data_IF_526702923680
#
_entry.id   IF_526702923680
#
_cell.length_a   1.000
_cell.length_b   1.000
_cell.length_c   1.000
_cell.angle_alpha   90.00
_cell.angle_beta   90.00
_cell.angle_gamma   90.00
#
_symmetry.space_group_name_H-M   'P 1'
#
loop_
_entity.id
_entity.type
_entity.pdbx_description
1 polymer ?
#
# COMPACT_ATOMS: atom_id res chain seq x y z
N UNK A 1 -3.32 -0.04 -24.12
CA UNK A 1 -2.65 0.92 -23.26
C UNK A 1 -3.90 0.98 -22.18
N UNK A 2 -3.27 0.32 -21.11
CA UNK A 2 -4.05 0.43 -19.97
C UNK A 2 -4.54 1.73 -19.68
N UNK A 3 -6.44 1.64 -19.49
CA UNK A 3 -7.29 3.24 -19.19
C UNK A 3 -7.13 3.39 -17.75
N UNK A 4 -5.98 2.84 -17.30
CA UNK A 4 -6.18 3.46 -15.64
C UNK A 4 -6.51 1.72 -14.45
N UNK A 5 -7.14 2.21 -13.53
CA UNK A 5 -7.39 1.57 -12.64
C UNK A 5 -7.60 1.65 -11.14
N UNK A 6 -7.74 0.91 -10.44
CA UNK A 6 -8.48 1.08 -8.55
C UNK A 6 -6.96 1.36 -8.44
N UNK A 7 -6.11 1.14 -8.20
CA UNK A 7 -4.36 1.37 -8.11
C UNK A 7 -3.58 2.34 -9.21
N UNK A 8 -3.32 3.61 -8.32
CA UNK A 8 -2.79 4.54 -9.40
C UNK A 8 -1.89 4.37 -10.42
N UNK A 9 -2.15 4.40 -11.56
CA UNK A 9 -1.18 3.77 -13.11
C UNK A 9 -0.38 5.76 -13.31
N UNK A 10 0.68 5.46 -13.33
CA UNK A 10 1.75 6.79 -13.86
C UNK A 10 1.88 6.29 -15.50
N UNK A 11 2.46 7.30 -16.12
CA UNK A 11 2.75 7.00 -17.41
C UNK A 11 3.80 6.11 -17.33
N UNK A 12 3.74 5.35 -18.90
CA UNK A 12 4.61 4.32 -19.04
C UNK A 12 5.98 4.59 -18.87
N UNK A 13 6.78 5.61 -18.67
CA UNK A 13 7.74 6.06 -19.04
C UNK A 13 8.49 6.22 -17.55
N UNK A 14 6.98 5.92 -16.05
CA UNK A 14 7.71 5.74 -14.67
C UNK A 14 7.26 4.91 -14.24
N UNK A 15 6.92 3.66 -14.65
CA UNK A 15 6.13 1.78 -14.16
C UNK A 15 6.27 2.05 -12.62
N UNK A 16 5.47 1.76 -11.49
CA UNK A 16 5.06 1.45 -10.58
C UNK A 16 6.09 0.10 -10.27
N UNK A 17 7.15 0.11 -9.68
CA UNK A 17 8.11 -1.29 -8.90
C UNK A 17 7.61 -1.56 -8.09
N UNK A 18 6.99 -2.61 -6.96
CA UNK A 18 6.30 -2.99 -6.45
C UNK A 18 7.63 -3.47 -5.45
N UNK A 19 8.65 -3.38 -4.42
CA UNK A 19 9.34 -4.09 -3.53
C UNK A 19 8.39 -4.79 -2.62
N UNK A 20 8.85 -6.21 -2.95
CA UNK A 20 8.22 -6.68 -1.65
C UNK A 20 9.59 -7.16 -0.38
N UNK A 21 9.31 -7.29 0.67
CA UNK A 21 10.03 -6.99 1.88
C UNK A 21 8.84 -8.29 2.72
N UNK A 22 9.47 -9.91 2.90
CA UNK A 22 8.73 -10.42 3.55
C UNK A 22 9.99 -11.70 4.85
N UNK A 23 8.88 -11.34 6.17
CA UNK A 23 9.38 -12.35 6.90
C UNK A 23 8.71 -13.77 7.21
N UNK A 24 8.98 -14.90 7.36
CA UNK A 24 7.96 -15.77 7.80
C UNK A 24 8.67 -16.53 9.10
N UNK A 25 7.79 -16.11 10.35
CA UNK A 25 8.11 -16.89 11.42
C UNK A 25 6.97 -17.92 11.95
N UNK A 26 6.97 -18.48 13.22
CA UNK A 26 6.16 -19.74 13.41
C UNK A 26 4.92 -19.38 14.58
N UNK A 27 5.36 -18.15 15.85
CA UNK A 27 5.01 -18.17 16.90
C UNK A 27 4.28 -16.92 16.74
N UNK A 28 2.84 -17.04 17.15
CA UNK A 28 2.06 -15.73 17.00
C UNK A 28 2.96 -14.30 17.95
N UNK A 29 3.55 -15.04 18.95
CA UNK A 29 4.18 -13.89 20.49
C UNK A 29 5.07 -13.48 19.52
N UNK A 30 5.60 -13.35 18.48
CA UNK A 30 6.72 -12.76 17.84
C UNK A 30 6.11 -11.66 16.39
N UNK A 31 4.57 -12.17 16.32
CA UNK A 31 4.06 -10.74 15.49
C UNK A 31 4.64 -9.26 15.48
N UNK A 32 4.41 -8.76 16.24
CA UNK A 32 4.75 -7.30 16.95
C UNK A 32 6.66 -7.39 16.56
N UNK A 33 7.73 -8.15 16.87
CA UNK A 33 8.69 -8.19 16.80
C UNK A 33 9.07 -8.22 15.50
N UNK A 34 8.04 -8.86 14.37
CA UNK A 34 8.48 -9.23 12.61
C UNK A 34 7.91 -8.37 12.26
N UNK A 35 6.32 -7.39 12.81
CA UNK A 35 5.61 -6.45 11.80
C UNK A 35 6.55 -5.27 12.27
N UNK A 36 6.99 -4.78 13.58
CA UNK A 36 7.85 -3.63 13.61
C UNK A 36 9.13 -3.86 12.56
N UNK A 37 9.80 -5.14 12.61
CA UNK A 37 10.90 -5.68 11.67
C UNK A 37 10.81 -4.47 10.18
N UNK A 38 9.15 -5.21 9.71
CA UNK A 38 9.42 -5.04 8.22
C UNK A 38 9.32 -3.31 7.96
N UNK A 39 8.15 -2.69 8.97
CA UNK A 39 8.49 -1.34 9.10
C UNK A 39 9.23 -0.70 9.62
N UNK A 40 10.52 -1.07 10.25
CA UNK A 40 11.41 -0.26 10.34
C UNK A 40 12.76 -0.53 8.87
N UNK A 41 13.16 -1.88 8.52
CA UNK A 41 13.76 -1.98 7.40
C UNK A 41 13.26 -1.17 6.04
N UNK A 42 11.73 -1.24 6.02
CA UNK A 42 10.79 -0.36 4.48
C UNK A 42 11.42 0.97 5.01
N UNK A 43 11.37 1.82 5.84
CA UNK A 43 11.51 2.94 6.36
C UNK A 43 13.33 3.63 6.27
N UNK A 44 14.23 2.47 6.59
CA UNK A 44 15.66 2.69 6.21
C UNK A 44 16.41 2.23 5.22
N UNK A 45 15.27 1.50 4.37
CA UNK A 45 15.45 1.18 2.85
C UNK A 45 15.46 2.51 2.26
N UNK A 46 14.02 3.40 2.18
CA UNK A 46 13.18 4.74 2.01
C UNK A 46 14.65 5.48 2.59
N UNK A 47 14.66 5.82 3.67
CA UNK A 47 15.59 6.82 4.05
C UNK A 47 17.04 6.65 3.10
N UNK A 48 17.86 5.48 3.27
CA UNK A 48 18.71 5.75 2.33
C UNK A 48 19.17 5.88 1.15
N UNK A 49 17.49 5.50 0.20
CA UNK A 49 17.38 5.84 -1.14
C UNK A 49 17.61 7.13 -1.00
N UNK A 50 16.37 8.12 -0.47
CA UNK A 50 16.72 9.39 0.00
C UNK A 50 17.99 9.82 0.19
N UNK A 51 18.84 9.46 0.61
CA UNK A 51 19.50 10.10 1.35
C UNK A 51 20.96 10.08 -0.02
N UNK A 52 20.81 9.03 -0.33
CA UNK A 52 21.62 8.75 -1.58
C UNK A 52 21.06 9.44 -2.44
N UNK A 53 20.15 10.97 -2.50
CA UNK A 53 19.24 11.58 -4.04
C UNK A 53 18.62 11.03 -4.70
N UNK A 54 18.09 9.47 -4.83
CA UNK A 54 17.05 8.88 -5.41
C UNK A 54 16.05 9.79 -5.29
N UNK A 55 15.01 9.68 -6.46
CA UNK A 55 14.10 10.66 -6.74
C UNK A 55 13.50 9.58 -6.46
N UNK A 56 12.93 8.85 -5.47
CA UNK A 56 11.55 7.76 -5.38
C UNK A 56 10.88 8.62 -4.08
N UNK A 57 10.81 9.83 -3.39
CA UNK A 57 9.73 10.45 -2.85
C UNK A 57 8.66 10.94 -2.95
N UNK A 58 7.83 10.85 -2.08
CA UNK A 58 6.29 11.43 -2.34
C UNK A 58 5.30 10.59 -2.59
N UNK A 59 4.68 11.29 -4.08
CA UNK A 59 3.74 10.73 -4.52
C UNK A 59 4.12 9.49 -5.54
N UNK A 60 5.22 8.91 -4.95
CA UNK A 60 6.14 8.07 -5.99
C UNK A 60 5.89 6.95 -5.10
N UNK A 61 5.99 7.09 -3.62
CA UNK A 61 5.51 6.13 -2.61
C UNK A 61 3.96 5.88 -2.44
N UNK A 62 3.81 5.11 -3.43
CA UNK A 62 2.27 4.57 -4.05
C UNK A 62 2.95 2.57 -3.51
N UNK A 63 2.06 2.29 -2.47
CA UNK A 63 2.16 1.09 -2.05
C UNK A 63 1.23 0.00 -2.43
N UNK A 64 1.83 -0.81 -2.76
CA UNK A 64 1.28 -1.97 -3.69
C UNK A 64 0.67 -2.76 -2.68
N UNK A 65 -1.32 -2.64 -3.06
CA UNK A 65 -2.29 -3.17 -2.08
C UNK A 65 -2.33 -4.58 -1.56
N UNK A 66 -1.74 -6.04 -2.57
CA UNK A 66 -1.67 -6.88 -2.16
C UNK A 66 -0.11 -7.21 -1.09
N UNK A 67 0.91 -6.29 -1.11
CA UNK A 67 1.80 -6.69 -0.52
C UNK A 67 1.59 -5.75 1.13
N UNK A 68 0.59 -4.59 1.27
CA UNK A 68 0.95 -3.79 2.22
C UNK A 68 0.44 -4.28 3.61
N UNK A 69 0.67 -3.92 4.36
CA UNK A 69 0.21 -3.88 5.89
C UNK A 69 -0.90 -3.41 6.41
N UNK A 70 -2.04 -4.38 7.11
CA UNK A 70 -3.52 -4.44 6.98
C UNK A 70 -3.76 -2.85 7.67
N UNK A 71 -2.37 -2.00 8.54
CA UNK A 71 -2.93 -0.78 9.01
C UNK A 71 -2.07 -0.01 7.91
N UNK A 72 -2.02 -0.17 7.15
CA UNK A 72 -1.85 0.92 5.53
C UNK A 72 -2.91 1.96 5.77
N UNK A 73 -2.72 3.46 5.55
CA UNK A 73 -3.25 3.92 5.11
C UNK A 73 -4.00 3.73 3.63
N UNK A 74 -5.20 4.14 3.36
CA UNK A 74 -5.70 3.90 1.82
C UNK A 74 -5.02 5.05 0.63
N UNK A 75 -5.03 6.09 1.52
CA UNK A 75 -4.28 6.94 1.13
C UNK A 75 -2.54 6.48 0.01
N UNK A 76 -2.17 6.18 0.99
CA UNK A 76 -0.49 5.62 0.90
C UNK A 76 -0.79 4.52 -1.02
N UNK A 77 -1.79 3.94 -0.70
CA UNK A 77 -1.71 2.61 -1.68
C UNK A 77 -3.00 3.03 -3.10
N UNK A 78 -3.98 4.34 -2.82
CA UNK A 78 -4.83 4.60 -3.41
C UNK A 78 -4.84 6.23 -3.88
N UNK A 79 -4.22 7.00 -3.66
CA UNK A 79 -4.12 7.99 -3.86
C UNK A 79 -4.70 8.55 -4.34
N UNK A 80 -5.08 9.35 -5.58
CA UNK A 80 -6.36 9.95 -6.22
C UNK A 80 -7.17 9.42 -6.13
N UNK A 81 -7.26 8.44 -6.50
CA UNK A 81 -8.31 7.24 -6.49
C UNK A 81 -8.96 6.95 -5.67
N UNK A 82 -8.94 7.23 -4.41
CA UNK A 82 -9.35 7.02 -2.96
C UNK A 82 -10.90 7.47 -2.74
N UNK A 83 -11.41 8.99 -3.94
CA UNK A 83 -12.32 9.27 -3.23
C UNK A 83 -13.60 8.43 -4.63
N UNK A 84 -12.96 8.30 -5.77
CA UNK A 84 -14.19 7.18 -6.57
C UNK A 84 -14.28 5.93 -6.28
N UNK A 85 -13.33 4.82 -5.59
CA UNK A 85 -13.28 4.13 -4.95
C UNK A 85 -14.25 3.70 -3.12
N UNK A 86 -14.41 5.01 -2.99
CA UNK A 86 -15.59 5.21 -1.79
C UNK A 86 -16.55 6.05 -2.50
N UNK A 87 -17.09 6.33 -3.36
CA UNK A 87 -18.25 6.43 -4.23
C UNK A 87 -18.31 5.19 -4.62
N UNK A 88 -17.83 3.94 -5.53
CA UNK A 88 -17.91 2.44 -5.95
C UNK A 88 -18.69 1.93 -4.19
N UNK A 89 -18.09 1.68 -3.50
CA UNK A 89 -17.93 1.09 -2.46
C UNK A 89 -19.58 1.62 -1.84
N UNK A 90 -19.69 2.74 -1.77
CA UNK A 90 -21.53 3.38 -0.94
C UNK A 90 -22.33 3.14 -2.14
N UNK A 91 -22.07 3.00 -3.44
CA UNK A 91 -23.30 2.63 -4.33
C UNK A 91 -23.26 1.31 -4.35
N UNK A 92 -22.49 0.23 -4.10
CA UNK A 92 -22.71 -1.19 -3.86
C UNK A 92 -22.46 -2.22 -2.39
N UNK A 93 -21.82 -1.24 -1.46
CA UNK A 93 -21.80 -1.87 -0.71
C UNK A 93 -22.49 -0.66 0.65
N UNK A 94 -23.46 -0.28 0.45
CA UNK A 94 -23.79 0.87 0.66
C UNK A 94 -23.90 0.30 2.70
N UNK A 95 -24.15 -0.81 3.07
CA UNK A 95 -24.21 -1.66 4.43
C UNK A 95 -23.16 -1.88 4.66
N UNK A 96 -21.87 -1.92 4.44
CA UNK A 96 -20.69 -2.06 4.74
C UNK A 96 -20.72 -3.15 4.91
N UNK A 97 -21.14 -4.74 4.01
CA UNK A 97 -21.07 -5.87 4.22
C UNK A 97 -19.88 -6.39 4.14
N UNK A 98 -19.15 -6.10 3.23
CA UNK A 98 -17.50 -6.05 3.01
C UNK A 98 -16.47 -5.87 4.07
N UNK A 99 -16.70 -5.28 4.58
CA UNK A 99 -15.98 -4.70 5.71
C UNK A 99 -16.07 -5.60 7.01
N UNK A 100 -16.78 -6.35 7.15
CA UNK A 100 -16.82 -7.81 8.01
C UNK A 100 -15.96 -8.63 7.55
N UNK A 101 -15.25 -8.41 6.28
CA UNK A 101 -14.18 -9.50 5.62
C UNK A 101 -13.07 -9.27 6.34
N UNK A 102 -11.65 -9.48 6.12
CA UNK A 102 -10.58 -9.08 6.06
C UNK A 102 -10.39 -7.94 5.35
N UNK A 103 -9.00 -7.37 5.18
CA UNK A 103 -8.72 -6.63 3.89
C UNK A 103 -8.85 -5.20 4.19
N UNK A 104 -9.01 -4.26 3.45
CA UNK A 104 -8.41 -2.73 3.90
C UNK A 104 -10.42 -2.14 3.88
N UNK A 105 -10.30 -1.47 4.55
CA UNK A 105 -11.72 -0.38 4.65
C UNK A 105 -12.22 0.89 4.28
N UNK A 106 -13.06 0.61 3.35
CA UNK A 106 -13.05 2.56 2.81
C UNK A 106 -14.25 2.85 3.18
#
# INVERSE_FOLDING_TARGET
MSQGGAYPHVASSAPLLPFLIQFGWTLSSDDDVFIGGLKSISNAILQTALDDGQDVGGSKQILYPNYALEDTPLEKMYGNNLPKLRRIRKAWDPNNIMCLCGGFKF
#
